data_IF_655218839857
#
_entry.id   IF_655218839857
#
_cell.length_a   1.000
_cell.length_b   1.000
_cell.length_c   1.000
_cell.angle_alpha   90.00
_cell.angle_beta   90.00
_cell.angle_gamma   90.00
#
_symmetry.space_group_name_H-M   'P 1'
#
loop_
_entity.id
_entity.type
_entity.pdbx_description
1 polymer ?
#
# COMPACT_ATOMS: atom_id res chain seq x y z
N UNK A 1 19.91 10.44 -24.44
CA UNK A 1 21.25 10.18 -23.70
C UNK A 1 21.39 11.08 -22.18
N UNK A 2 20.57 11.91 -22.47
CA UNK A 2 19.76 12.86 -21.15
C UNK A 2 18.77 12.88 -20.85
N UNK A 3 18.08 12.38 -20.79
CA UNK A 3 16.79 11.85 -20.79
C UNK A 3 16.20 10.77 -19.45
N UNK A 4 15.34 11.58 -18.97
CA UNK A 4 14.90 11.16 -17.45
C UNK A 4 13.21 10.48 -17.72
N UNK A 5 12.48 9.57 -17.59
CA UNK A 5 11.48 9.39 -16.87
C UNK A 5 10.92 9.32 -15.44
N UNK A 6 10.33 10.24 -14.68
CA UNK A 6 10.41 10.04 -13.37
C UNK A 6 8.93 9.89 -12.79
N UNK A 7 8.66 9.30 -11.32
CA UNK A 7 7.57 8.79 -10.89
C UNK A 7 6.91 9.79 -10.62
N UNK A 8 5.72 9.74 -11.06
CA UNK A 8 4.26 10.94 -10.69
C UNK A 8 4.42 11.33 -9.38
N UNK A 9 4.28 10.67 -8.12
CA UNK A 9 4.02 11.42 -6.81
C UNK A 9 5.53 12.04 -6.45
N UNK A 10 6.72 11.46 -6.74
CA UNK A 10 7.79 12.60 -7.24
C UNK A 10 7.92 13.96 -7.56
N UNK A 11 7.11 13.79 -8.79
CA UNK A 11 7.26 14.73 -9.74
C UNK A 11 6.43 15.89 -9.24
N UNK A 12 4.82 15.57 -8.80
CA UNK A 12 3.84 16.30 -8.48
C UNK A 12 4.70 17.18 -6.72
N UNK A 13 5.34 16.07 -6.18
CA UNK A 13 5.45 16.83 -4.65
C UNK A 13 6.85 17.73 -5.23
N UNK A 14 7.18 17.44 -5.82
CA UNK A 14 8.86 18.72 -6.71
C UNK A 14 8.37 19.73 -7.41
N UNK A 15 7.02 19.81 -7.73
CA UNK A 15 6.67 20.77 -8.82
C UNK A 15 7.70 20.58 -10.49
N UNK A 16 7.60 19.40 -10.57
CA UNK A 16 8.59 19.27 -11.74
C UNK A 16 7.76 18.51 -12.92
N UNK A 17 7.92 18.87 -14.14
CA UNK A 17 6.84 18.46 -15.32
C UNK A 17 8.22 18.14 -16.61
N UNK A 18 7.34 17.69 -17.45
CA UNK A 18 8.17 17.33 -19.01
C UNK A 18 8.83 18.18 -19.25
N UNK A 19 9.62 18.13 -19.56
CA UNK A 19 11.03 19.47 -20.08
C UNK A 19 11.41 19.92 -19.34
N UNK A 20 11.61 20.25 -17.78
CA UNK A 20 12.13 20.33 -16.46
C UNK A 20 13.61 19.78 -16.69
N UNK A 21 14.57 20.22 -15.85
CA UNK A 21 15.97 19.57 -15.59
C UNK A 21 15.58 18.69 -14.00
N UNK A 22 16.65 17.57 -13.85
CA UNK A 22 16.52 16.64 -12.59
C UNK A 22 18.05 16.74 -12.51
N UNK A 23 19.25 16.79 -11.68
CA UNK A 23 20.15 15.90 -11.02
C UNK A 23 19.99 14.53 -10.80
N UNK A 24 20.80 13.99 -11.33
CA UNK A 24 20.52 12.37 -10.71
C UNK A 24 22.42 12.58 -10.87
N UNK A 25 23.51 12.20 -9.77
CA UNK A 25 24.41 12.14 -9.67
C UNK A 25 25.70 12.68 -9.87
N UNK A 26 24.86 14.16 -10.07
CA UNK A 26 26.22 15.15 -10.41
C UNK A 26 25.83 15.49 -11.86
N UNK A 27 24.66 14.53 -12.84
CA UNK A 27 24.80 14.71 -14.27
C UNK A 27 23.10 15.36 -14.55
N UNK A 28 22.94 16.35 -15.17
CA UNK A 28 21.80 17.09 -15.42
C UNK A 28 20.78 15.98 -16.75
N UNK A 29 19.45 15.88 -16.50
CA UNK A 29 18.87 15.28 -17.50
C UNK A 29 17.58 16.03 -17.53
N UNK A 30 17.16 16.08 -18.69
CA UNK A 30 16.13 16.66 -19.41
C UNK A 30 14.53 15.55 -18.96
N UNK A 31 13.89 15.90 -18.18
CA UNK A 31 12.48 14.83 -17.96
C UNK A 31 11.54 15.00 -18.98
N UNK A 32 11.71 13.59 -19.70
CA UNK A 32 11.12 13.60 -20.83
C UNK A 32 9.54 12.76 -20.86
N UNK A 33 9.19 12.25 -19.09
CA UNK A 33 8.42 11.24 -19.27
C UNK A 33 7.64 11.49 -17.97
N UNK A 34 6.42 11.43 -17.27
CA UNK A 34 6.26 11.03 -15.89
C UNK A 34 5.85 9.71 -16.02
N UNK A 35 5.78 8.70 -15.32
CA UNK A 35 5.60 7.16 -15.06
C UNK A 35 4.97 6.95 -13.59
N UNK A 36 4.29 5.57 -13.56
CA UNK A 36 4.14 5.15 -12.23
C UNK A 36 4.14 3.57 -12.94
N UNK A 37 5.42 3.06 -11.90
CA UNK A 37 5.35 1.25 -12.16
C UNK A 37 4.64 0.96 -10.88
N UNK A 38 3.88 -0.27 -11.42
CA UNK A 38 3.50 -1.39 -11.05
C UNK A 38 3.61 -2.34 -9.86
N UNK A 39 5.22 -2.10 -9.58
CA UNK A 39 5.96 -2.71 -8.16
C UNK A 39 6.22 -1.62 -7.51
N UNK A 40 6.27 -0.39 -7.94
CA UNK A 40 6.32 0.83 -7.14
C UNK A 40 5.07 1.77 -6.55
N UNK A 41 4.02 0.78 -6.20
CA UNK A 41 2.70 1.78 -5.67
C UNK A 41 3.10 2.86 -4.89
N UNK A 42 3.90 2.64 -4.13
CA UNK A 42 4.58 3.23 -2.46
C UNK A 42 6.14 3.30 -3.06
N UNK A 43 6.74 4.75 -3.03
CA UNK A 43 8.03 4.93 -2.90
C UNK A 43 8.86 5.07 -1.39
N UNK A 44 9.10 3.22 -1.33
CA UNK A 44 9.64 3.40 0.08
C UNK A 44 11.11 2.91 -0.69
N UNK A 45 12.32 3.73 0.14
CA UNK A 45 13.73 3.63 -0.02
C UNK A 45 14.13 2.33 0.72
N UNK A 46 13.55 1.57 1.33
CA UNK A 46 14.04 0.32 1.76
C UNK A 46 12.55 -0.45 2.39
N UNK A 47 12.69 -1.62 2.07
CA UNK A 47 11.29 -2.74 2.24
C UNK A 47 10.63 -2.89 3.46
N UNK A 48 11.71 -2.42 4.50
CA UNK A 48 11.24 -2.06 6.17
C UNK A 48 10.92 -0.67 6.49
N UNK A 49 10.48 0.15 5.46
CA UNK A 49 10.66 1.56 6.36
C UNK A 49 9.06 2.14 6.55
N UNK A 50 8.55 2.26 7.73
CA UNK A 50 7.45 2.48 7.55
C UNK A 50 6.59 3.77 6.95
N UNK A 51 7.65 4.82 6.60
CA UNK A 51 6.74 6.09 5.77
C UNK A 51 7.81 5.73 4.25
N UNK A 52 6.95 6.53 3.73
CA UNK A 52 7.24 6.57 1.95
C UNK A 52 7.82 8.51 2.25
N UNK A 53 8.77 8.82 1.67
CA UNK A 53 9.55 10.10 1.44
C UNK A 53 9.83 10.81 0.06
N UNK A 54 8.61 11.30 -0.41
CA UNK A 54 8.42 11.56 -1.76
C UNK A 54 9.01 12.66 -2.31
N UNK A 55 9.44 13.69 -1.76
CA UNK A 55 10.24 15.08 -1.42
C UNK A 55 11.44 14.65 -1.91
N UNK A 56 12.04 14.02 -1.01
CA UNK A 56 13.94 13.48 -1.16
C UNK A 56 13.81 12.02 -2.02
N UNK A 57 13.33 11.23 -2.11
CA UNK A 57 13.42 9.89 -3.42
C UNK A 57 12.20 9.66 -4.02
N UNK A 58 12.66 8.99 -5.45
CA UNK A 58 11.66 8.62 -6.45
C UNK A 58 12.52 7.52 -6.81
N UNK A 59 11.84 7.05 -8.11
CA UNK A 59 12.04 6.11 -8.99
C UNK A 59 12.34 7.06 -10.30
N UNK A 60 13.54 6.84 -10.75
CA UNK A 60 13.23 7.24 -12.46
C UNK A 60 13.78 6.08 -13.41
N UNK A 61 13.82 6.27 -14.95
CA UNK A 61 13.86 5.51 -15.65
C UNK A 61 14.95 6.15 -16.61
N UNK A 62 16.30 5.46 -17.30
CA UNK A 62 16.86 5.87 -18.17
C UNK A 62 17.20 4.99 -19.09
N UNK A 63 17.72 5.67 -20.42
CA UNK A 63 18.21 4.80 -21.16
C UNK A 63 19.57 4.19 -20.91
N UNK A 64 19.57 2.85 -21.70
CA UNK A 64 21.51 1.52 -21.39
C UNK A 64 22.80 2.97 -21.69
N UNK A 65 22.18 4.42 -22.30
CA UNK A 65 23.43 4.63 -22.65
C UNK A 65 23.19 5.78 -21.42
N UNK A 66 22.45 6.62 -20.69
CA UNK A 66 21.68 7.11 -19.50
C UNK A 66 22.54 6.39 -18.26
N UNK A 67 22.23 4.98 -18.16
CA UNK A 67 22.96 4.33 -17.40
C UNK A 67 24.27 4.19 -17.22
N UNK A 68 24.77 3.86 -18.06
CA UNK A 68 26.22 3.38 -18.79
C UNK A 68 26.99 4.99 -17.93
N UNK A 69 26.31 6.06 -18.21
CA UNK A 69 26.96 7.25 -18.32
C UNK A 69 26.63 7.61 -16.02
N UNK A 70 25.97 6.95 -15.59
CA UNK A 70 25.89 7.44 -14.48
C UNK A 70 27.01 6.37 -13.46
N UNK A 71 27.16 5.33 -14.05
CA UNK A 71 28.36 4.31 -13.23
C UNK A 71 29.27 4.79 -13.84
N UNK A 72 30.41 5.70 -14.75
CA UNK A 72 30.99 6.65 -15.45
C UNK A 72 31.00 7.44 -14.18
N UNK A 73 30.38 7.77 -13.46
CA UNK A 73 30.82 9.32 -11.79
C UNK A 73 30.25 8.57 -10.49
N UNK A 74 30.21 7.32 -10.62
CA UNK A 74 30.33 6.60 -9.60
C UNK A 74 29.84 5.87 -8.59
N UNK A 75 28.29 5.52 -9.66
CA UNK A 75 27.26 4.74 -8.78
C UNK A 75 27.53 3.22 -8.79
N UNK A 76 27.40 2.25 -7.64
CA UNK A 76 27.52 1.14 -7.79
C UNK A 76 26.55 0.53 -8.26
N UNK A 77 26.31 -0.07 -9.28
CA UNK A 77 24.75 -0.83 -10.37
C UNK A 77 24.65 -1.95 -8.89
N UNK A 78 23.15 -1.84 -8.79
CA UNK A 78 22.74 -3.19 -7.94
C UNK A 78 21.53 -3.75 -8.82
N UNK A 79 21.95 -5.34 -9.09
CA UNK A 79 20.92 -5.50 -9.82
C UNK A 79 19.46 -6.07 -9.04
N UNK A 80 18.22 -5.82 -9.67
CA UNK A 80 17.15 -6.78 -8.88
C UNK A 80 16.57 -7.48 -10.02
N UNK A 81 16.42 -8.85 -9.63
CA UNK A 81 15.62 -9.87 -10.54
C UNK A 81 14.29 -9.97 -10.30
N UNK A 82 13.36 -9.98 -11.07
CA UNK A 82 11.94 -10.85 -10.96
C UNK A 82 11.72 -11.60 -11.51
N UNK A 83 11.11 -12.56 -10.67
CA UNK A 83 11.07 -13.70 -10.83
C UNK A 83 9.90 -14.51 -10.43
N UNK A 84 9.23 -15.68 -11.45
CA UNK A 84 7.89 -15.95 -11.00
C UNK A 84 7.76 -17.61 -10.62
N UNK A 85 7.36 -18.37 -10.27
CA UNK A 85 7.41 -19.62 -9.81
C UNK A 85 6.47 -20.43 -11.43
N UNK A 86 7.04 -21.02 -11.37
CA UNK A 86 6.22 -21.91 -12.87
C UNK A 86 4.94 -22.58 -12.67
N UNK A 87 4.74 -23.21 -11.79
CA UNK A 87 3.53 -23.93 -10.54
C UNK A 87 2.97 -22.73 -9.81
N UNK A 88 1.55 -22.00 -10.31
CA UNK A 88 1.32 -20.62 -9.54
C UNK A 88 0.39 -21.51 -8.34
N UNK A 89 0.18 -22.96 -7.87
CA UNK A 89 -1.01 -23.32 -7.18
C UNK A 89 0.19 -23.67 -6.01
N UNK A 90 1.58 -23.13 -5.58
CA UNK A 90 1.78 -23.39 -4.58
C UNK A 90 1.54 -22.86 -3.24
N UNK A 91 1.66 -23.79 -2.65
CA UNK A 91 1.06 -23.40 -0.97
C UNK A 91 2.23 -22.32 -0.64
N UNK A 92 1.73 -21.45 0.44
CA UNK A 92 2.83 -20.66 1.15
C UNK A 92 4.11 -21.34 1.69
N UNK A 93 3.58 -22.65 2.44
CA UNK A 93 4.83 -23.18 2.66
C UNK A 93 5.70 -23.39 1.64
N UNK A 94 5.11 -24.30 0.90
CA UNK A 94 5.87 -24.95 -0.48
C UNK A 94 6.55 -23.67 -1.25
N UNK A 95 5.91 -22.62 -1.42
CA UNK A 95 6.86 -21.37 -1.71
C UNK A 95 7.78 -20.79 -0.89
N UNK A 96 7.96 -20.53 -0.13
CA UNK A 96 8.79 -19.99 0.83
C UNK A 96 9.94 -20.96 1.09
N UNK A 97 9.59 -22.72 0.88
CA UNK A 97 10.84 -24.02 0.70
C UNK A 97 11.32 -23.75 -0.68
N UNK A 98 10.87 -23.63 -2.13
CA UNK A 98 11.25 -22.82 -3.05
C UNK A 98 12.08 -21.79 -3.35
N UNK A 99 11.51 -21.11 -2.47
CA UNK A 99 12.91 -19.53 -2.24
C UNK A 99 13.68 -20.13 -1.56
N UNK A 100 13.62 -20.21 -0.54
CA UNK A 100 15.18 -20.61 0.32
C UNK A 100 16.18 -21.80 -0.71
N UNK A 101 15.83 -22.62 -1.31
CA UNK A 101 16.23 -23.86 -1.96
C UNK A 101 16.97 -22.79 -2.89
N UNK A 102 16.14 -21.90 -3.96
CA UNK A 102 16.56 -21.11 -4.87
C UNK A 102 17.93 -20.21 -4.51
N UNK A 103 17.29 -19.38 -2.95
CA UNK A 103 18.54 -18.64 -2.28
C UNK A 103 19.67 -19.81 -2.30
N UNK A 104 19.78 -20.69 -1.79
CA UNK A 104 20.86 -21.60 -1.56
C UNK A 104 21.39 -22.00 -2.60
N UNK A 105 20.66 -22.30 -4.11
CA UNK A 105 21.41 -22.34 -4.92
C UNK A 105 22.26 -21.75 -6.24
N UNK A 106 21.91 -20.20 -5.63
CA UNK A 106 22.49 -19.17 -6.09
C UNK A 106 23.76 -18.89 -4.71
N UNK A 107 23.32 -18.58 -3.87
CA UNK A 107 24.66 -19.06 -3.38
C UNK A 107 25.70 -20.01 -3.38
N UNK A 108 25.83 -21.51 -3.34
CA UNK A 108 25.91 -22.26 -4.20
C UNK A 108 27.02 -22.00 -5.09
N UNK A 109 26.36 -20.94 -6.01
CA UNK A 109 26.97 -20.83 -7.64
C UNK A 109 27.83 -19.22 -7.58
N UNK A 110 28.19 -18.96 -6.11
CA UNK A 110 29.00 -17.94 -6.20
C UNK A 110 28.42 -16.37 -6.07
N UNK A 111 26.91 -16.46 -6.18
CA UNK A 111 26.07 -15.16 -6.45
C UNK A 111 25.80 -15.19 -5.09
N UNK A 112 26.33 -13.44 -4.95
CA UNK A 112 25.91 -13.04 -4.15
C UNK A 112 24.16 -12.31 -3.92
N UNK A 113 23.31 -12.58 -2.89
CA UNK A 113 22.36 -12.16 -2.86
C UNK A 113 22.05 -11.64 -1.43
N UNK A 114 21.74 -10.27 -1.87
CA UNK A 114 21.46 -9.18 -0.67
C UNK A 114 20.07 -9.51 0.04
N UNK A 115 19.37 -9.51 -0.90
CA UNK A 115 17.98 -9.45 -0.32
C UNK A 115 16.89 -10.32 -1.26
N UNK A 116 15.71 -10.84 -0.67
CA UNK A 116 14.95 -11.36 -1.40
C UNK A 116 13.44 -11.13 -0.58
N UNK A 117 12.95 -10.80 -1.81
CA UNK A 117 11.38 -9.79 -1.47
C UNK A 117 10.37 -10.50 -2.11
N UNK A 118 9.30 -11.30 -1.30
CA UNK A 118 8.23 -11.90 -2.06
C UNK A 118 7.39 -10.94 -2.77
N UNK A 119 6.33 -10.97 -3.02
CA UNK A 119 5.21 -10.02 -4.05
C UNK A 119 4.65 -9.89 -2.34
N UNK A 120 4.03 -10.92 -1.50
CA UNK A 120 3.31 -10.15 -0.13
C UNK A 120 3.86 -9.77 1.17
N UNK A 121 5.10 -9.94 0.86
CA UNK A 121 5.91 -8.82 2.03
C UNK A 121 6.39 -7.62 1.46
N UNK A 122 6.23 -7.38 -0.55
CA UNK A 122 6.48 -6.14 -0.68
C UNK A 122 5.89 -5.24 -0.54
N UNK A 123 6.13 -4.10 -0.14
CA UNK A 123 5.25 -2.91 0.28
C UNK A 123 5.17 -1.92 -0.40
N UNK A 124 5.95 -1.86 -1.66
CA UNK A 124 5.98 -1.45 -2.73
C UNK A 124 5.03 -1.63 -3.72
N UNK A 125 4.49 -3.05 -3.60
CA UNK A 125 3.27 -3.41 -4.45
C UNK A 125 2.24 -4.00 -3.50
N UNK A 126 2.14 -3.97 -1.97
CA UNK A 126 1.49 -4.67 -1.10
C UNK A 126 0.70 -3.18 -0.75
N UNK A 127 1.37 -1.97 -0.70
CA UNK A 127 0.64 -0.66 0.03
C UNK A 127 -0.65 -0.43 0.09
N UNK A 128 -1.18 -0.45 -1.41
CA UNK A 128 -2.42 0.22 -1.11
C UNK A 128 -3.50 -0.36 -1.23
N UNK A 129 -3.31 -1.94 -1.37
CA UNK A 129 -4.51 -2.55 -0.50
C UNK A 129 -4.23 -3.31 0.80
N UNK A 130 -3.16 -3.36 1.48
CA UNK A 130 -2.80 -3.32 3.12
C UNK A 130 -3.81 -2.12 3.51
N UNK A 131 -3.49 -0.77 3.30
CA UNK A 131 -4.22 0.69 3.53
C UNK A 131 -5.72 0.50 3.32
N UNK A 132 -6.41 0.20 2.10
CA UNK A 132 -7.45 -0.28 2.07
C UNK A 132 -8.23 -1.35 2.66
N UNK A 133 -7.72 -2.35 3.42
CA UNK A 133 -7.96 -3.47 3.98
C UNK A 133 -7.69 -3.25 5.63
N UNK A 134 -6.84 -2.35 5.80
CA UNK A 134 -6.84 -1.52 7.12
C UNK A 134 -8.21 -0.84 7.73
N UNK A 135 -8.23 0.23 6.75
CA UNK A 135 -8.97 0.97 6.40
C UNK A 135 -10.32 0.43 6.80
N UNK A 136 -10.75 -0.07 6.18
CA UNK A 136 -12.21 -1.52 5.95
C UNK A 136 -12.62 -1.82 7.31
N UNK A 137 -11.51 -2.70 7.66
CA UNK A 137 -11.26 -3.15 9.28
C UNK A 137 -11.14 -2.32 10.46
N UNK A 138 -10.88 -0.66 10.22
CA UNK A 138 -11.49 0.36 11.48
C UNK A 138 -13.06 0.74 10.85
N UNK A 139 -13.52 0.89 9.60
CA UNK A 139 -14.43 1.14 9.54
C UNK A 139 -15.61 -0.28 9.70
N UNK A 140 -15.34 -1.18 9.95
CA UNK A 140 -16.54 -1.85 10.26
C UNK A 140 -16.48 -2.43 12.24
N UNK A 141 -15.14 -2.19 12.43
CA UNK A 141 -15.20 -1.84 14.11
C UNK A 141 -16.27 -0.95 14.92
N UNK A 142 -16.42 0.76 13.88
CA UNK A 142 -16.66 1.48 14.28
C UNK A 142 -18.18 1.30 13.68
N UNK A 143 -18.93 0.91 12.64
CA UNK A 143 -19.83 0.67 12.56
C UNK A 143 -20.80 -0.16 13.40
N UNK A 144 -19.62 -1.53 14.21
CA UNK A 144 -20.60 -2.50 15.39
C UNK A 144 -20.38 -1.78 16.30
N UNK A 145 -19.87 -0.88 17.03
CA UNK A 145 -19.95 -0.07 18.04
C UNK A 145 -20.52 1.19 18.23
N UNK A 146 -21.16 1.34 16.73
CA UNK A 146 -22.61 2.44 16.59
C UNK A 146 -23.62 1.39 16.39
N UNK A 147 -23.45 0.21 16.06
CA UNK A 147 -24.83 -1.14 15.92
C UNK A 147 -25.23 -0.86 17.89
N UNK A 148 -24.24 -1.59 18.54
CA UNK A 148 -24.24 -1.49 19.97
C UNK A 148 -24.87 -0.55 20.39
N UNK A 149 -24.57 0.71 20.23
CA UNK A 149 -25.28 2.00 21.06
C UNK A 149 -26.48 2.12 20.64
N UNK A 150 -26.90 1.91 18.87
CA UNK A 150 -28.45 2.50 18.47
C UNK A 150 -29.20 1.20 19.09
N UNK A 151 -29.02 0.01 19.58
CA UNK A 151 -29.56 -0.53 19.99
C UNK A 151 -30.03 -0.50 21.38
N UNK A 152 -28.86 0.10 22.50
CA UNK A 152 -29.18 0.90 23.57
C UNK A 152 -30.10 1.43 24.03
N UNK A 153 -29.62 2.47 22.61
CA UNK A 153 -30.71 3.99 22.67
C UNK A 153 -32.16 3.45 22.11
N UNK A 154 -31.89 2.60 21.75
CA UNK A 154 -33.65 1.74 20.82
C UNK A 154 -34.46 1.31 22.11
N UNK A 155 -33.19 0.87 23.13
CA UNK A 155 -34.15 0.18 24.22
C UNK A 155 -34.52 0.99 25.64
N UNK A 156 -34.06 2.03 25.32
CA UNK A 156 -33.95 3.24 26.63
C UNK A 156 -35.33 4.35 25.62
N UNK A 157 -35.43 4.15 24.81
CA UNK A 157 -36.36 5.04 24.04
C UNK A 157 -37.65 4.20 24.18
N UNK A 158 -38.02 3.25 23.30
CA UNK A 158 -38.77 2.16 23.83
C UNK A 158 -39.23 1.93 25.10
N UNK A 159 -38.64 1.85 26.36
CA UNK A 159 -39.24 1.40 27.43
C UNK A 159 -39.49 3.02 28.20
N UNK A 160 -39.08 4.30 27.68
CA UNK A 160 -39.62 5.60 27.85
C UNK A 160 -40.92 5.62 27.36
N UNK A 161 -41.38 5.61 26.07
CA UNK A 161 -42.38 5.80 25.42
C UNK A 161 -43.25 4.60 25.74
N UNK A 162 -43.47 3.59 26.15
CA UNK A 162 -44.18 2.39 26.93
C UNK A 162 -44.77 2.89 28.06
N UNK A 163 -43.68 3.33 29.18
CA UNK A 163 -43.93 4.23 30.55
C UNK A 163 -44.87 5.29 30.10
N UNK A 164 -44.93 6.14 29.04
CA UNK A 164 -45.29 7.88 28.96
C UNK A 164 -46.92 6.82 28.56
N UNK A 165 -46.94 5.95 27.80
CA UNK A 165 -48.23 5.54 27.07
C UNK A 165 -49.21 4.56 28.16
N UNK A 166 -48.78 4.02 29.20
CA UNK A 166 -49.26 2.96 29.83
C UNK A 166 -50.11 4.16 30.82
N UNK A 167 -50.18 5.27 30.82
CA UNK A 167 -50.97 5.59 31.80
C UNK A 167 -52.23 6.31 31.25
N UNK A 168 -52.12 6.45 29.75
CA UNK A 168 -53.30 6.31 28.60
C UNK A 168 -53.88 5.33 28.20
N UNK A 169 -53.09 4.32 28.57
CA UNK A 169 -53.76 2.96 28.04
C UNK A 169 -54.78 2.48 29.43
N UNK A 170 -53.72 2.89 30.26
CA UNK A 170 -54.89 2.58 31.37
C UNK A 170 -56.30 3.43 31.91
N UNK A 171 -56.22 4.36 31.34
CA UNK A 171 -57.15 5.41 32.05
C UNK A 171 -58.49 5.01 30.05
N UNK A 172 -57.91 4.34 29.32
CA UNK A 172 -58.80 3.98 28.32
C UNK A 172 -59.19 2.86 28.55
N UNK A 173 -58.73 1.96 29.26
CA UNK A 173 -59.21 0.29 30.22
C UNK A 173 -60.32 0.56 30.73
N UNK A 174 -59.71 1.71 31.72
CA UNK A 174 -60.65 1.79 32.99
C UNK A 174 -62.14 2.37 32.30
N UNK A 175 -62.08 3.05 31.18
CA UNK A 175 -62.80 3.74 30.36
C UNK A 175 -64.42 2.93 29.50
N UNK A 176 -63.20 1.75 29.36
CA UNK A 176 -64.52 0.52 29.36
C UNK A 176 -63.62 0.19 27.49
N UNK A 177 -62.85 1.24 27.31
CA UNK A 177 -61.98 0.35 26.21
C UNK A 177 -61.78 -0.91 26.30
N UNK A 178 -62.46 -2.01 24.90
CA UNK A 178 -61.90 -3.25 24.48
C UNK A 178 -60.57 -3.28 23.90
N UNK A 179 -59.05 -4.14 24.19
CA UNK A 179 -58.67 -4.59 23.38
C UNK A 179 -58.62 -5.09 22.11
#
# INVERSE_FOLDING_TARGET
DDEVAIDRVFATNNNLSVGDKVELEGRTYTICGIMTQPDSQALFLNNSDFTVNTITYGVAEVTDAGFAALEDVGGAPAYTYSFTFTDRDLSTADRIDAEQDMVEALTDADARVDDLVDADSNQGIGYARDDVDGDSTMWMTLLDIIIVIMAFVFVVLTDATIEEESAIIGTLLASGYRR
#
